data_IF_831191680151
#
_entry.id   IF_831191680151
#
_cell.length_a   1.000
_cell.length_b   1.000
_cell.length_c   1.000
_cell.angle_alpha   90.00
_cell.angle_beta   90.00
_cell.angle_gamma   90.00
#
_symmetry.space_group_name_H-M   'P 1'
#
loop_
_entity.id
_entity.type
_entity.pdbx_description
1 polymer ?
#
# COMPACT_ATOMS: atom_id res chain seq x y z
N UNK A 1 6.39 10.73 22.25
CA UNK A 1 6.28 11.85 22.02
C UNK A 1 6.44 11.59 20.24
N UNK A 2 4.98 11.98 19.74
CA UNK A 2 5.47 11.63 18.23
C UNK A 2 6.05 12.62 17.67
N UNK A 3 6.90 12.40 16.42
CA UNK A 3 7.45 13.14 15.35
C UNK A 3 6.46 13.45 14.41
N UNK A 4 6.92 14.46 14.10
CA UNK A 4 6.96 15.18 12.60
C UNK A 4 5.78 14.40 11.74
N UNK A 5 4.51 14.79 11.41
CA UNK A 5 3.90 13.90 10.76
C UNK A 5 4.26 13.65 9.54
N UNK A 6 4.75 14.31 8.97
CA UNK A 6 5.49 14.17 7.28
C UNK A 6 6.84 13.13 7.56
N UNK A 7 7.67 12.56 8.91
CA UNK A 7 8.41 11.50 8.99
C UNK A 7 7.66 10.46 10.18
N UNK A 8 6.83 9.59 9.46
CA UNK A 8 6.88 7.92 10.08
C UNK A 8 7.98 7.52 10.21
N UNK A 9 8.41 6.81 11.67
CA UNK A 9 9.48 6.15 11.88
C UNK A 9 8.91 4.63 12.40
N UNK A 10 9.82 3.88 11.91
CA UNK A 10 9.17 2.41 12.90
C UNK A 10 8.89 2.25 14.22
N UNK A 11 7.78 1.61 14.09
CA UNK A 11 7.16 2.21 15.68
C UNK A 11 6.11 2.93 15.64
N UNK A 12 5.76 3.95 15.14
CA UNK A 12 5.14 5.11 14.96
C UNK A 12 3.68 4.73 14.87
N UNK A 13 2.77 5.14 15.31
CA UNK A 13 1.23 4.66 15.34
C UNK A 13 1.23 5.10 14.10
N UNK A 14 -0.24 4.56 12.97
CA UNK A 14 -0.44 4.90 11.96
C UNK A 14 -2.06 5.66 12.25
N UNK A 15 -2.79 6.78 11.67
CA UNK A 15 -3.47 7.34 11.31
C UNK A 15 -4.62 7.13 10.31
N UNK A 16 -5.75 6.68 10.75
CA UNK A 16 -6.57 6.20 9.80
C UNK A 16 -7.20 7.54 9.36
N UNK A 17 -7.35 7.49 7.72
CA UNK A 17 -8.09 8.37 6.63
C UNK A 17 -9.25 8.47 6.54
N UNK A 18 -9.34 9.45 6.33
CA UNK A 18 -11.36 9.78 5.95
C UNK A 18 -11.81 8.63 4.85
N UNK A 19 -13.23 8.47 5.64
CA UNK A 19 -13.31 7.27 4.31
C UNK A 19 -13.31 7.64 2.99
N UNK A 20 -13.11 6.76 1.83
CA UNK A 20 -13.17 7.20 0.47
C UNK A 20 -12.12 7.74 0.14
N UNK A 21 -11.15 8.09 0.79
CA UNK A 21 -9.35 8.78 0.39
C UNK A 21 -9.04 7.33 0.12
N UNK A 22 -9.13 6.51 0.87
CA UNK A 22 -8.17 5.03 0.33
C UNK A 22 -7.84 4.50 -0.99
N UNK A 23 -9.38 4.89 -1.69
CA UNK A 23 -9.68 4.53 -3.54
C UNK A 23 -8.57 5.69 -4.05
N UNK A 24 -8.82 7.24 -3.65
CA UNK A 24 -7.85 8.24 -4.05
C UNK A 24 -6.50 7.69 -3.91
N UNK A 25 -5.98 7.29 -2.74
CA UNK A 25 -4.48 7.26 -2.35
C UNK A 25 -3.51 5.80 -3.03
N UNK A 26 -4.29 5.25 -3.19
CA UNK A 26 -4.41 3.72 -4.16
C UNK A 26 -3.49 4.15 -5.13
N UNK A 27 -4.31 4.96 -6.04
CA UNK A 27 -3.40 5.29 -7.34
C UNK A 27 -2.24 6.15 -7.24
N UNK A 28 -1.69 6.60 -5.65
CA UNK A 28 -0.49 7.56 -5.81
C UNK A 28 0.89 6.41 -6.54
N UNK A 29 0.59 4.94 -6.02
CA UNK A 29 1.78 4.02 -6.33
C UNK A 29 0.93 3.40 -7.50
N UNK A 30 -0.23 3.07 -7.84
CA UNK A 30 -0.39 2.83 -8.92
C UNK A 30 -0.78 3.32 -10.65
N UNK A 31 -0.34 4.07 -10.56
CA UNK A 31 -0.55 5.33 -11.59
C UNK A 31 0.81 5.26 -13.18
N UNK A 32 0.27 5.31 -14.25
CA UNK A 32 1.43 4.99 -15.23
C UNK A 32 2.09 5.70 -15.24
N UNK A 33 3.45 6.15 -15.62
CA UNK A 33 4.49 7.14 -15.71
C UNK A 33 5.73 6.31 -16.35
N UNK A 34 6.30 7.48 -17.20
CA UNK A 34 7.52 7.53 -18.13
C UNK A 34 9.00 7.46 -17.43
N UNK A 35 9.82 7.02 -17.65
CA UNK A 35 11.14 6.95 -17.30
C UNK A 35 12.00 6.28 -18.56
N UNK A 36 12.80 7.28 -18.99
CA UNK A 36 13.70 7.21 -20.27
C UNK A 36 12.95 6.91 -21.63
N UNK A 37 12.08 7.32 -22.17
CA UNK A 37 10.95 6.51 -23.51
C UNK A 37 10.10 5.29 -22.19
N UNK A 38 10.09 4.82 -20.91
CA UNK A 38 9.79 3.36 -21.30
C UNK A 38 8.54 3.23 -20.35
N UNK A 39 7.57 3.41 -20.98
CA UNK A 39 5.89 2.91 -19.98
C UNK A 39 5.99 2.89 -19.24
N UNK A 40 5.91 2.96 -17.54
CA UNK A 40 5.58 1.58 -16.10
C UNK A 40 4.14 1.88 -16.27
N UNK A 41 3.43 0.71 -15.37
CA UNK A 41 1.67 0.76 -15.30
C UNK A 41 1.76 1.27 -13.69
N UNK A 42 2.50 1.10 -13.11
CA UNK A 42 3.17 1.27 -11.45
C UNK A 42 4.38 1.36 -10.57
N UNK A 43 4.23 2.32 -9.65
CA UNK A 43 5.92 2.05 -9.14
C UNK A 43 6.70 0.64 -8.95
N UNK A 44 5.60 -0.13 -8.56
CA UNK A 44 6.17 -1.23 -8.40
C UNK A 44 6.57 -2.21 -9.71
N UNK A 45 6.07 -2.34 -10.69
CA UNK A 45 6.62 -2.34 -11.78
C UNK A 45 7.73 -2.31 -12.31
N UNK A 46 8.29 -0.33 -12.00
CA UNK A 46 9.62 0.12 -12.03
C UNK A 46 10.50 -0.64 -11.40
N UNK A 47 10.22 -0.33 -9.76
CA UNK A 47 11.43 -1.08 -9.14
C UNK A 47 11.41 -2.59 -9.16
N UNK A 48 9.91 -3.49 -9.18
CA UNK A 48 10.22 -4.72 -9.62
C UNK A 48 10.06 -5.21 -10.83
N UNK A 49 10.83 -4.91 -12.18
CA UNK A 49 10.11 -5.35 -13.27
C UNK A 49 9.56 -6.61 -13.41
N UNK A 50 10.94 -7.67 -12.97
CA UNK A 50 10.80 -8.97 -13.30
C UNK A 50 9.54 -9.61 -12.40
N UNK A 51 8.86 -9.44 -11.47
CA UNK A 51 7.46 -9.35 -10.48
C UNK A 51 6.55 -9.22 -11.46
N UNK A 52 6.34 -8.67 -12.70
CA UNK A 52 5.69 -8.52 -13.60
C UNK A 52 5.58 -9.43 -14.95
N UNK A 53 6.55 -9.93 -15.01
CA UNK A 53 6.67 -11.23 -15.94
C UNK A 53 6.64 -12.84 -15.52
N UNK A 54 6.35 -13.56 -16.62
CA UNK A 54 6.07 -15.05 -16.16
C UNK A 54 7.73 -15.18 -16.14
N UNK A 55 7.99 -16.01 -15.39
CA UNK A 55 7.13 -16.86 -14.84
C UNK A 55 6.87 -16.09 -13.03
N UNK A 56 7.57 -15.91 -12.92
CA UNK A 56 7.50 -15.13 -11.64
C UNK A 56 5.90 -14.62 -11.20
N UNK A 57 5.61 -14.05 -12.24
CA UNK A 57 4.22 -13.65 -11.86
C UNK A 57 2.95 -14.33 -11.57
N UNK A 58 3.08 -15.53 -12.19
CA UNK A 58 2.29 -16.75 -11.43
C UNK A 58 2.91 -17.78 -10.60
N UNK A 59 4.35 -17.42 -10.25
CA UNK A 59 4.40 -17.84 -8.89
C UNK A 59 3.94 -17.03 -7.92
N UNK A 60 3.82 -15.30 -7.89
CA UNK A 60 3.20 -14.46 -6.57
C UNK A 60 2.47 -14.31 -6.96
N UNK A 61 1.23 -15.36 -7.93
CA UNK A 61 -0.10 -15.06 -7.78
C UNK A 61 -0.65 -16.47 -8.67
N UNK A 62 0.05 -17.33 -7.77
CA UNK A 62 -0.67 -18.63 -8.64
C UNK A 62 -2.34 -18.65 -9.55
N UNK A 63 -3.45 -17.58 -8.64
CA UNK A 63 -4.89 -17.69 -8.27
C UNK A 63 -4.72 -16.88 -10.33
N UNK A 64 -4.33 -15.73 -9.97
CA UNK A 64 -4.56 -14.63 -11.16
C UNK A 64 -3.37 -14.05 -12.39
N UNK A 65 -2.53 -15.06 -11.58
CA UNK A 65 -1.01 -14.28 -12.64
C UNK A 65 -0.60 -12.85 -12.07
N UNK A 66 -1.08 -12.33 -11.56
CA UNK A 66 -1.48 -10.84 -11.44
C UNK A 66 -0.43 -10.17 -9.98
N UNK A 67 0.55 -9.41 -10.43
CA UNK A 67 0.90 -8.73 -9.01
C UNK A 67 0.26 -7.20 -9.06
N UNK A 68 0.30 -7.08 -7.82
CA UNK A 68 -0.34 -5.87 -7.14
C UNK A 68 0.57 -5.00 -6.49
N UNK A 69 0.69 -3.61 -6.01
CA UNK A 69 1.37 -2.72 -5.36
C UNK A 69 1.01 -2.66 -4.15
N UNK A 70 1.71 -3.31 -3.21
CA UNK A 70 1.28 -3.10 -1.84
C UNK A 70 2.34 -2.30 -1.25
N UNK A 71 2.14 -1.28 -0.54
CA UNK A 71 2.86 0.03 0.04
C UNK A 71 2.24 0.12 1.79
N UNK A 72 3.27 0.32 2.45
CA UNK A 72 3.31 0.56 4.00
C UNK A 72 4.16 1.95 3.93
N UNK A 73 3.62 2.77 4.71
CA UNK A 73 2.43 2.81 5.73
C UNK A 73 0.61 2.84 4.36
N UNK A 74 -0.03 2.01 5.10
CA UNK A 74 -1.48 1.63 4.02
C UNK A 74 -1.76 3.38 3.30
N UNK A 75 -2.59 2.70 2.45
CA UNK A 75 -3.30 3.76 1.44
C UNK A 75 -4.66 3.95 2.54
N UNK A 76 -5.21 3.39 3.75
CA UNK A 76 -6.05 3.93 4.17
C UNK A 76 -5.55 4.73 5.14
N UNK A 77 -4.48 5.30 5.22
CA UNK A 77 -3.92 5.82 6.25
C UNK A 77 -3.52 7.27 6.14
N UNK A 78 -3.50 8.31 7.19
CA UNK A 78 -2.87 9.70 6.56
C UNK A 78 -1.27 9.43 6.11
N UNK A 79 -0.45 8.61 7.04
CA UNK A 79 0.89 8.12 6.68
C UNK A 79 1.62 7.99 5.77
N UNK A 80 0.44 6.83 5.01
CA UNK A 80 0.45 6.33 3.58
C UNK A 80 0.14 7.36 2.61
N UNK A 81 -0.15 7.00 1.93
CA UNK A 81 -0.29 7.63 0.13
C UNK A 81 -1.01 8.85 0.26
N UNK A 82 -2.08 9.20 1.61
CA UNK A 82 -2.33 10.92 1.71
C UNK A 82 -1.44 11.47 2.15
N UNK A 83 -0.29 11.51 2.71
CA UNK A 83 0.92 12.67 2.54
C UNK A 83 1.42 12.31 1.43
N UNK A 84 1.44 11.28 0.92
CA UNK A 84 2.98 11.21 -0.61
C UNK A 84 2.03 12.12 -1.74
N UNK A 85 0.66 11.99 -1.57
CA UNK A 85 -0.14 12.65 -2.19
C UNK A 85 0.13 14.29 -2.15
N UNK A 86 -0.03 14.50 -0.95
CA UNK A 86 0.14 16.07 -0.36
C UNK A 86 1.58 16.92 -0.46
N UNK A 87 2.66 15.73 -0.38
CA UNK A 87 4.22 16.02 0.02
C UNK A 87 5.31 15.85 -1.03
N UNK A 88 4.51 15.45 -1.89
CA UNK A 88 5.16 14.24 -3.26
C UNK A 88 5.60 12.99 -2.53
N UNK A 89 6.18 12.34 -3.17
CA UNK A 89 7.12 11.12 -2.76
C UNK A 89 8.39 10.86 -2.00
N UNK A 90 8.44 12.19 -0.79
CA UNK A 90 9.37 12.87 -0.41
C UNK A 90 9.47 12.14 0.98
N UNK A 91 8.21 11.51 1.83
CA UNK A 91 7.89 10.37 2.40
C UNK A 91 8.22 9.08 2.50
N UNK A 92 9.24 8.39 3.24
CA UNK A 92 9.63 7.26 3.50
C UNK A 92 8.89 6.10 3.23
N UNK A 93 8.00 5.19 1.84
CA UNK A 93 7.50 4.55 1.60
C UNK A 93 7.68 2.97 0.82
N UNK A 94 7.52 2.13 1.77
CA UNK A 94 7.70 0.83 1.27
C UNK A 94 7.05 0.42 0.45
N UNK A 95 7.32 -0.17 -1.04
CA UNK A 95 6.61 -0.52 -1.85
C UNK A 95 6.94 -2.10 -1.97
N UNK A 96 6.28 -2.80 -2.14
CA UNK A 96 6.36 -4.25 -2.48
C UNK A 96 5.39 -5.04 -3.76
N UNK A 97 5.69 -5.76 -4.67
CA UNK A 97 4.99 -6.77 -5.85
C UNK A 97 4.62 -7.45 -4.75
N UNK A 98 3.37 -7.95 -5.20
CA UNK A 98 2.69 -9.16 -4.42
C UNK A 98 1.90 -9.72 -4.90
N UNK A 99 1.39 -10.76 -4.88
CA UNK A 99 0.37 -11.85 -5.62
C UNK A 99 -0.95 -10.76 -5.35
N UNK A 100 -2.14 -10.66 -6.29
CA UNK A 100 -3.72 -9.82 -6.27
C UNK A 100 -3.94 -10.83 -5.40
N UNK A 101 -4.20 -12.28 -5.44
CA UNK A 101 -4.77 -12.93 -4.32
C UNK A 101 -4.78 -12.29 -3.37
N UNK A 102 -3.13 -12.41 -2.61
CA UNK A 102 -3.05 -11.58 -1.38
C UNK A 102 -2.97 -10.54 -0.62
N UNK A 103 -3.06 -9.34 -1.93
CA UNK A 103 -3.76 -8.19 -1.49
C UNK A 103 -4.42 -7.76 -1.34
N UNK A 104 -5.70 -7.90 -2.21
CA UNK A 104 -6.92 -6.87 -2.77
C UNK A 104 -8.12 -8.47 -2.85
N UNK A 105 -7.84 -9.55 -3.56
CA UNK A 105 -8.97 -10.12 -3.98
C UNK A 105 -9.39 -11.19 -3.95
N UNK A 106 -8.58 -12.23 -3.14
CA UNK A 106 -9.37 -13.29 -1.98
C UNK A 106 -9.57 -13.43 -1.01
N UNK A 107 -10.26 -14.49 -0.08
CA UNK A 107 -10.47 -14.47 0.76
C UNK A 107 -9.61 -14.38 1.75
N UNK A 108 -9.38 -13.73 2.89
CA UNK A 108 -8.39 -13.34 3.10
C UNK A 108 -6.98 -13.00 3.27
N UNK A 109 -7.23 -11.72 1.92
CA UNK A 109 -6.68 -10.94 1.62
C UNK A 109 -6.41 -9.70 3.17
N UNK A 110 -4.93 -9.27 2.81
CA UNK A 110 -4.49 -8.19 3.93
C UNK A 110 -5.38 -7.30 3.57
N UNK A 111 -6.00 -6.65 2.43
CA UNK A 111 -6.66 -5.29 2.45
C UNK A 111 -8.05 -5.82 2.96
N UNK A 112 -8.73 -6.85 2.73
CA UNK A 112 -9.76 -6.98 4.01
C UNK A 112 -9.54 -7.40 5.26
N UNK A 113 -8.57 -8.24 5.67
CA UNK A 113 -8.38 -8.40 6.96
C UNK A 113 -8.04 -6.78 7.74
N UNK A 114 -7.27 -5.98 7.08
CA UNK A 114 -6.95 -4.82 7.19
C UNK A 114 -8.70 -4.11 7.56
N UNK A 115 -9.53 -4.24 6.28
CA UNK A 115 -11.12 -3.69 6.37
C UNK A 115 -11.51 -4.26 7.88
N UNK A 116 -11.46 -5.81 8.03
CA UNK A 116 -12.29 -6.18 9.05
C UNK A 116 -11.39 -5.69 10.31
N UNK A 117 -10.42 -5.73 10.46
CA UNK A 117 -9.54 -5.02 11.69
C UNK A 117 -10.35 -3.93 12.05
N UNK A 118 -10.55 -2.78 10.74
CA UNK A 118 -11.19 -1.51 11.57
C UNK A 118 -12.15 -1.29 11.29
N UNK A 119 -13.41 -2.21 11.52
CA UNK A 119 -14.69 -2.62 11.50
C UNK A 119 -14.98 -3.38 13.03
N UNK A 120 -13.50 -4.15 13.76
CA UNK A 120 -14.22 -4.98 14.77
C UNK A 120 -13.35 -4.07 15.89
N UNK A 121 -12.84 -3.33 15.60
CA UNK A 121 -11.89 -2.32 16.22
C UNK A 121 -12.51 -1.06 16.34
N UNK A 122 -13.55 -0.71 15.81
CA UNK A 122 -14.33 0.56 15.42
C UNK A 122 -13.22 1.79 15.59
N UNK A 123 -12.17 1.31 14.69
CA UNK A 123 -11.46 2.44 14.30
C UNK A 123 -11.54 3.43 13.08
N UNK A 124 -12.01 4.77 13.35
CA UNK A 124 -12.69 5.89 12.75
C UNK A 124 -11.91 6.65 12.09
N UNK A 125 -11.85 7.55 11.42
CA UNK A 125 -11.02 8.20 10.59
C UNK A 125 -10.78 9.09 11.81
N UNK A 126 -9.22 9.56 11.63
CA UNK A 126 -8.19 10.07 12.95
C UNK A 126 -7.80 9.27 13.94
N UNK A 127 -8.25 8.19 13.90
CA UNK A 127 -8.05 7.42 15.31
C UNK A 127 -6.62 6.78 14.70
N UNK A 128 -5.63 6.77 15.80
CA UNK A 128 -4.59 5.90 16.06
C UNK A 128 -4.06 4.49 15.90
N UNK A 129 -4.01 3.92 15.01
CA UNK A 129 -3.50 2.67 15.60
C UNK A 129 -1.87 2.28 15.49
N UNK A 130 -2.15 0.79 16.14
CA UNK A 130 -0.17 0.52 15.83
C UNK A 130 -0.33 -0.72 14.74
N UNK A 131 0.86 -0.85 14.17
CA UNK A 131 0.51 -2.56 13.47
C UNK A 131 2.21 -3.35 14.07
N UNK A 132 1.20 -4.38 14.41
CA UNK A 132 2.21 -5.56 14.99
C UNK A 132 2.24 -6.89 13.86
N UNK A 133 3.32 -6.68 13.49
CA UNK A 133 3.68 -7.55 12.66
C UNK A 133 4.74 -9.40 13.67
N UNK A 134 3.58 -9.97 13.48
CA UNK A 134 4.08 -11.37 14.57
C UNK A 134 4.31 -12.35 13.15
N UNK A 135 5.62 -13.22 13.71
CA UNK A 135 6.12 -14.32 13.12
C UNK A 135 5.68 -15.83 13.09
#
# INVERSE_FOLDING_TARGET
MGTDPNKVEPGDPLTKDKAGNQSKNRNVFSRSFQVDGTSYSSYCQYYFPENYKQPLLSLLDPVYGRAECDEYPFASTKNGAGYAADNGMKNHYSLRAVGKSHNSSHRGSHGKALGAFYNDNRVLPDDKFWVWIVN
#
